data_IF_621454468787
#
_entry.id   IF_621454468787
#
_cell.length_a   1.000
_cell.length_b   1.000
_cell.length_c   1.000
_cell.angle_alpha   90.00
_cell.angle_beta   90.00
_cell.angle_gamma   90.00
#
_symmetry.space_group_name_H-M   'P 1'
#
loop_
_entity.id
_entity.type
_entity.pdbx_description
1 polymer ?
#
# COMPACT_ATOMS: atom_id res chain seq x y z
N UNK A 1 2.57 -6.45 10.61
CA UNK A 1 2.67 -8.19 10.38
C UNK A 1 1.76 -8.28 9.54
N UNK A 2 1.71 -8.28 7.92
CA UNK A 2 1.01 -9.10 7.37
C UNK A 2 0.31 -10.58 7.02
N UNK A 3 1.41 -11.33 7.70
CA UNK A 3 1.75 -13.21 7.96
C UNK A 3 0.37 -13.51 8.43
N UNK A 4 -0.23 -14.27 7.79
CA UNK A 4 -1.23 -15.14 7.57
C UNK A 4 -2.84 -14.23 7.77
N UNK A 5 -2.82 -13.54 7.28
CA UNK A 5 -4.43 -12.01 6.86
C UNK A 5 -4.35 -12.80 5.81
N UNK A 6 -6.26 -12.87 6.25
CA UNK A 6 -7.25 -13.57 5.25
C UNK A 6 -8.23 -12.41 4.98
N UNK A 7 -8.06 -11.60 3.84
CA UNK A 7 -9.07 -10.56 3.13
C UNK A 7 -9.00 -10.31 1.70
N UNK A 8 -9.95 -10.52 0.83
CA UNK A 8 -10.47 -10.44 -0.74
C UNK A 8 -8.76 -8.76 -0.87
N UNK A 9 -8.84 -8.12 0.17
CA UNK A 9 -8.35 -6.93 -0.42
C UNK A 9 -7.11 -6.99 0.44
N UNK A 10 -6.60 -7.43 0.81
CA UNK A 10 -5.16 -7.39 1.82
C UNK A 10 -4.05 -8.61 0.40
N UNK A 11 -2.96 -8.18 0.47
CA UNK A 11 -1.99 -9.15 -0.40
C UNK A 11 -1.42 -9.59 1.02
N UNK A 12 -1.83 -11.00 1.28
CA UNK A 12 -1.09 -11.78 2.44
C UNK A 12 0.89 -12.38 1.80
N UNK A 13 1.37 -12.10 2.88
CA UNK A 13 2.94 -12.56 2.69
C UNK A 13 2.22 -14.24 2.45
N UNK A 14 2.81 -15.08 1.54
CA UNK A 14 2.59 -16.34 1.88
C UNK A 14 3.74 -17.06 2.76
N UNK A 15 5.03 -16.64 2.20
CA UNK A 15 6.35 -17.53 2.74
C UNK A 15 7.40 -16.65 3.55
N UNK A 16 7.95 -17.01 3.90
CA UNK A 16 9.37 -16.11 4.13
C UNK A 16 10.81 -16.83 4.07
N UNK A 17 12.01 -16.79 3.04
CA UNK A 17 13.11 -17.56 3.67
C UNK A 17 13.84 -16.80 4.09
N UNK A 18 14.81 -17.05 5.24
CA UNK A 18 15.81 -16.67 5.61
C UNK A 18 17.05 -17.66 5.67
N UNK A 19 17.19 -18.47 5.15
CA UNK A 19 18.49 -19.05 5.08
C UNK A 19 19.78 -18.48 4.57
N UNK A 20 19.36 -17.50 4.06
CA UNK A 20 20.72 -16.48 3.80
C UNK A 20 20.31 -15.57 4.61
N UNK A 21 21.08 -15.24 6.00
CA UNK A 21 20.70 -14.10 6.82
C UNK A 21 21.23 -12.68 5.92
N UNK A 22 21.76 -12.54 5.25
CA UNK A 22 22.18 -11.36 3.77
C UNK A 22 21.39 -11.04 3.14
N UNK A 23 20.27 -12.09 2.83
CA UNK A 23 19.30 -11.62 1.67
C UNK A 23 18.27 -12.63 1.97
N UNK A 24 17.36 -12.24 2.95
CA UNK A 24 15.78 -12.66 3.25
C UNK A 24 14.95 -12.11 2.59
N UNK A 25 14.06 -13.29 1.97
CA UNK A 25 13.12 -13.26 0.52
C UNK A 25 11.44 -13.28 1.77
N UNK A 26 10.72 -12.59 0.50
CA UNK A 26 8.85 -12.63 0.82
C UNK A 26 8.77 -13.40 0.06
N UNK A 27 7.54 -13.83 -0.32
CA UNK A 27 6.93 -14.43 -1.19
C UNK A 27 5.61 -14.28 -1.37
N UNK A 28 4.91 -13.88 -2.37
CA UNK A 28 3.58 -13.23 -2.25
C UNK A 28 2.91 -13.87 -3.36
N UNK A 29 1.54 -13.90 -3.31
CA UNK A 29 0.41 -14.06 -4.78
C UNK A 29 0.89 -13.04 -5.64
N UNK A 30 0.90 -13.41 -6.82
CA UNK A 30 1.38 -12.75 -8.27
C UNK A 30 0.34 -12.18 -8.45
N UNK A 31 0.52 -10.74 -8.55
CA UNK A 31 -0.52 -9.86 -9.12
C UNK A 31 -0.51 -9.55 -10.66
N UNK A 32 -0.69 -9.50 -11.54
CA UNK A 32 -0.63 -9.65 -13.01
C UNK A 32 -0.65 -8.05 -13.32
N UNK A 33 -1.43 -7.13 -12.61
CA UNK A 33 -1.33 -5.64 -13.26
C UNK A 33 -0.48 -4.67 -12.29
N UNK A 34 0.30 -5.06 -11.34
CA UNK A 34 1.40 -4.61 -10.38
C UNK A 34 0.92 -3.45 -9.58
N UNK A 35 1.48 -2.36 -9.34
CA UNK A 35 1.87 -1.40 -8.53
C UNK A 35 0.17 -0.10 -8.98
N UNK A 36 -0.36 -0.10 -8.35
CA UNK A 36 -1.52 0.77 -8.50
C UNK A 36 -1.38 2.55 -8.61
N UNK A 37 0.01 2.74 -8.02
CA UNK A 37 0.19 4.09 -8.30
C UNK A 37 0.85 4.25 -9.94
N UNK A 38 2.43 3.44 -10.07
CA UNK A 38 2.22 3.16 -11.65
C UNK A 38 1.47 2.87 -12.93
N UNK A 39 0.31 2.17 -12.29
CA UNK A 39 -0.77 1.87 -12.99
C UNK A 39 -1.91 2.81 -13.25
N UNK A 40 -2.32 3.95 -12.42
CA UNK A 40 -3.33 5.29 -12.28
C UNK A 40 -2.31 6.37 -13.06
N UNK A 41 -0.75 6.60 -13.07
CA UNK A 41 -0.35 7.54 -13.68
C UNK A 41 -0.41 6.71 -14.81
N UNK A 42 0.27 5.71 -15.75
CA UNK A 42 -0.38 5.43 -17.28
C UNK A 42 -1.29 5.64 -17.32
N UNK A 43 -2.61 5.68 -16.94
CA UNK A 43 -3.83 5.60 -17.33
C UNK A 43 -3.96 6.93 -17.64
N UNK A 44 -3.58 8.32 -16.24
CA UNK A 44 -3.71 9.62 -16.63
C UNK A 44 -2.82 9.89 -18.21
N UNK A 45 -1.72 9.31 -18.45
CA UNK A 45 -0.79 9.70 -19.70
C UNK A 45 -1.92 9.60 -20.81
N UNK A 46 -2.03 8.29 -20.78
CA UNK A 46 -3.13 7.45 -22.17
C UNK A 46 -1.89 6.73 -22.72
N UNK A 47 -1.11 6.26 -21.78
CA UNK A 47 -0.01 5.26 -22.62
C UNK A 47 -0.58 3.78 -23.06
N UNK A 48 -1.38 3.89 -22.61
CA UNK A 48 -2.52 2.64 -22.71
C UNK A 48 -3.91 2.78 -23.33
N UNK A 49 -4.32 2.73 -24.74
CA UNK A 49 -5.76 3.04 -24.68
C UNK A 49 -6.56 1.83 -24.74
N UNK A 50 -6.15 0.81 -23.95
CA UNK A 50 -7.17 -0.27 -23.94
C UNK A 50 -7.18 0.04 -22.24
N UNK A 51 -7.00 1.40 -21.52
CA UNK A 51 -7.76 1.29 -20.32
C UNK A 51 -7.95 2.59 -19.81
N UNK A 52 -9.01 3.27 -20.60
CA UNK A 52 -10.20 4.11 -20.12
C UNK A 52 -10.42 3.78 -18.78
N UNK A 53 -9.95 4.50 -17.34
CA UNK A 53 -11.07 4.49 -16.28
C UNK A 53 -12.09 4.83 -16.28
N UNK A 54 -12.89 4.92 -16.25
CA UNK A 54 -13.95 5.77 -15.17
C UNK A 54 -13.89 6.22 -13.81
N UNK A 55 -14.49 7.00 -13.49
CA UNK A 55 -15.02 7.86 -12.23
C UNK A 55 -15.40 6.95 -10.88
N UNK A 56 -16.39 5.21 -11.88
CA UNK A 56 -16.84 4.71 -11.09
C UNK A 56 -15.99 3.34 -11.28
N UNK A 57 -14.91 2.94 -11.95
CA UNK A 57 -13.36 2.32 -11.54
C UNK A 57 -13.13 3.11 -10.16
N UNK A 58 -12.67 4.17 -10.55
CA UNK A 58 -11.76 4.89 -9.35
C UNK A 58 -12.51 4.53 -7.88
N UNK A 59 -14.11 5.10 -7.70
CA UNK A 59 -14.74 4.36 -6.66
C UNK A 59 -14.70 3.24 -5.93
N UNK A 60 -14.83 2.44 -6.77
CA UNK A 60 -14.61 0.90 -7.01
C UNK A 60 -13.26 0.39 -5.90
N UNK A 61 -12.08 0.96 -6.85
CA UNK A 61 -10.73 0.76 -6.62
C UNK A 61 -10.55 1.38 -4.78
N UNK A 62 -11.35 3.23 -4.58
CA UNK A 62 -11.44 3.18 -3.30
C UNK A 62 -12.30 2.54 -2.16
N UNK A 63 -13.15 1.97 -2.68
CA UNK A 63 -14.23 1.44 -1.57
C UNK A 63 -13.39 0.07 -1.00
N UNK A 64 -12.67 -1.04 -2.12
CA UNK A 64 -11.96 -1.98 -1.84
C UNK A 64 -10.93 -1.97 -0.95
N UNK A 65 -10.02 -0.49 -1.23
CA UNK A 65 -9.18 -0.45 -0.34
C UNK A 65 -9.61 -0.27 1.34
N UNK A 66 -10.64 0.77 1.23
CA UNK A 66 -11.39 1.06 2.39
C UNK A 66 -11.65 -0.13 3.06
N UNK A 67 -11.88 -1.38 2.93
CA UNK A 67 -12.81 -2.84 3.07
C UNK A 67 -11.36 -3.39 3.40
N UNK A 68 -10.34 -3.41 2.95
CA UNK A 68 -8.83 -3.63 3.72
C UNK A 68 -8.33 -2.87 4.37
N UNK A 69 -8.52 -1.68 5.19
CA UNK A 69 -8.14 -1.00 5.98
C UNK A 69 -9.38 -1.37 7.41
N UNK A 70 -10.58 -1.33 7.22
CA UNK A 70 -11.10 -2.04 7.67
C UNK A 70 -11.36 -3.07 8.62
N UNK A 71 -10.57 -4.10 7.84
CA UNK A 71 -9.98 -5.50 8.29
C UNK A 71 -8.99 -4.81 8.89
N UNK A 72 -8.12 -4.57 8.76
CA UNK A 72 -6.53 -4.23 9.28
C UNK A 72 -7.14 -3.43 11.07
N UNK A 73 -7.69 -2.45 10.87
CA UNK A 73 -7.86 -1.93 12.22
C UNK A 73 -9.36 -2.66 12.91
N UNK A 74 -9.52 -4.02 12.08
CA UNK A 74 -10.43 -5.04 13.33
C UNK A 74 -9.38 -5.82 14.14
N UNK A 75 -8.46 -5.78 13.19
CA UNK A 75 -6.91 -6.55 14.05
C UNK A 75 -6.53 -6.03 14.74
N UNK A 76 -6.41 -5.20 14.90
CA UNK A 76 -5.71 -4.13 15.81
C UNK A 76 -4.34 -3.40 15.30
N UNK A 77 -4.48 -3.30 14.10
CA UNK A 77 -3.32 -3.07 13.16
C UNK A 77 -3.58 -1.43 12.64
N UNK A 78 -2.81 -0.92 12.86
CA UNK A 78 -2.99 0.68 12.54
C UNK A 78 -1.81 0.64 11.41
N UNK A 79 -1.75 0.55 10.05
CA UNK A 79 -0.79 0.62 8.90
C UNK A 79 -0.18 1.84 8.92
N UNK A 80 0.01 3.15 9.11
CA UNK A 80 0.66 4.26 9.07
C UNK A 80 1.63 4.75 7.74
N UNK A 81 1.29 3.79 6.64
CA UNK A 81 1.73 4.29 5.50
C UNK A 81 0.31 4.21 4.11
N UNK A 82 -0.74 4.55 4.56
CA UNK A 82 -1.58 4.13 3.70
C UNK A 82 -1.42 5.36 2.45
N UNK A 83 -0.97 4.54 0.96
CA UNK A 83 -0.60 5.14 -0.07
C UNK A 83 -1.07 4.16 -0.96
N UNK A 84 -1.46 4.82 -2.51
CA UNK A 84 -1.64 3.78 -3.65
C UNK A 84 0.34 3.12 -3.78
N UNK A 85 1.05 4.05 -3.73
CA UNK A 85 1.96 3.01 -3.94
C UNK A 85 2.46 1.34 -3.21
N UNK A 86 1.51 1.68 -1.79
CA UNK A 86 1.31 0.37 -0.81
C UNK A 86 0.19 -0.46 -1.50
N UNK A 87 -0.36 -0.35 -2.68
CA UNK A 87 -1.86 -1.07 -3.07
C UNK A 87 -1.33 -1.69 -4.55
N UNK A 88 -1.24 -2.90 -5.09
CA UNK A 88 -1.60 -3.58 -6.15
C UNK A 88 -2.79 -3.96 -6.95
N UNK A 89 -3.10 -4.46 -7.72
CA UNK A 89 -4.16 -4.62 -8.44
C UNK A 89 -3.99 -5.53 -9.45
N UNK A 90 -4.96 -6.58 -10.26
CA UNK A 90 -4.74 -7.10 -10.77
C UNK A 90 -6.04 -7.00 -12.15
N UNK A 91 -5.76 -7.56 -13.18
CA UNK A 91 -6.51 -7.48 -14.39
C UNK A 91 -7.88 -7.26 -14.26
N UNK A 92 -8.40 -7.59 -13.08
CA UNK A 92 -10.09 -7.16 -12.91
C UNK A 92 -10.58 -6.29 -11.85
N UNK A 93 -9.38 -5.24 -11.77
CA UNK A 93 -9.12 -4.07 -11.02
C UNK A 93 -9.86 -4.25 -9.79
N UNK A 94 -9.04 -5.85 -9.34
CA UNK A 94 -8.92 -6.14 -8.00
C UNK A 94 -8.01 -5.38 -7.21
N UNK A 95 -8.25 -4.78 -5.98
CA UNK A 95 -7.38 -3.78 -5.27
C UNK A 95 -7.06 -4.61 -3.97
N UNK A 96 -5.49 -4.89 -3.87
CA UNK A 96 -4.78 -5.17 -2.22
C UNK A 96 -3.99 -4.31 -1.97
N UNK A 97 -4.00 -4.13 -0.81
CA UNK A 97 -3.24 -2.81 0.13
C UNK A 97 -1.69 -4.62 0.34
N UNK A 98 -0.61 -4.06 0.33
CA UNK A 98 0.57 -4.47 0.65
C UNK A 98 0.94 -4.21 1.94
N UNK A 99 2.04 -5.24 1.73
CA UNK A 99 3.07 -4.45 2.99
C UNK A 99 3.99 -2.82 2.94
N UNK A 100 4.86 -2.34 3.52
CA UNK A 100 5.76 -1.15 2.61
C UNK A 100 6.59 -1.60 3.13
N UNK A 101 7.42 -2.03 3.06
CA UNK A 101 8.50 -3.15 3.78
C UNK A 101 9.76 -2.43 2.54
N UNK A 102 9.36 -2.53 1.09
CA UNK A 102 10.25 -1.78 0.24
C UNK A 102 9.62 -0.25 -0.37
N UNK A 103 8.86 0.05 0.52
CA UNK A 103 8.15 1.15 -0.42
C UNK A 103 9.07 2.41 -0.45
N UNK A 104 9.64 2.41 0.51
CA UNK A 104 10.72 3.93 0.53
C UNK A 104 12.18 3.76 -0.52
N UNK A 105 12.35 2.25 -0.88
CA UNK A 105 13.48 2.32 -1.88
C UNK A 105 12.84 2.29 -3.28
N UNK A 106 11.72 2.00 -3.59
CA UNK A 106 10.77 2.06 -5.00
C UNK A 106 10.53 3.52 -5.24
N UNK A 107 10.00 4.01 -3.99
CA UNK A 107 9.30 5.57 -4.23
C UNK A 107 9.76 6.69 -2.99
N UNK A 108 11.34 6.79 -3.45
CA UNK A 108 11.96 7.38 -3.01
C UNK A 108 11.63 9.08 -2.26
N UNK A 109 10.87 9.64 -3.53
CA UNK A 109 10.30 11.08 -3.52
C UNK A 109 8.94 11.23 -3.04
N UNK A 110 8.40 10.12 -2.10
CA UNK A 110 7.05 10.42 -1.81
C UNK A 110 7.34 10.26 0.21
N UNK A 111 8.88 10.34 0.69
CA UNK A 111 9.05 10.17 1.69
C UNK A 111 10.31 11.51 1.98
N UNK A 112 10.31 12.00 3.60
CA UNK A 112 11.07 12.98 3.18
C UNK A 112 11.60 12.84 5.06
N UNK A 113 12.93 13.70 5.46
CA UNK A 113 13.61 13.57 6.58
C UNK A 113 13.10 14.88 7.05
N UNK A 114 12.32 15.04 8.51
CA UNK A 114 12.40 16.25 9.04
C UNK A 114 13.56 16.66 9.92
N UNK A 115 14.54 16.35 9.94
CA UNK A 115 16.01 16.97 10.65
C UNK A 115 16.13 15.77 11.75
N UNK A 116 15.65 14.54 12.21
CA UNK A 116 15.47 13.92 13.10
C UNK A 116 16.01 12.41 12.59
N UNK A 117 16.44 12.53 11.12
CA UNK A 117 16.83 11.10 10.66
C UNK A 117 16.20 10.26 10.24
N UNK A 118 14.86 10.36 10.51
CA UNK A 118 13.32 9.06 9.99
C UNK A 118 12.75 9.56 8.88
N UNK A 119 12.98 8.53 8.08
CA UNK A 119 12.23 8.78 6.57
C UNK A 119 10.82 8.82 6.56
N UNK A 120 9.94 9.36 6.68
CA UNK A 120 8.32 9.05 6.64
C UNK A 120 7.64 9.84 5.75
N UNK A 121 6.19 9.26 5.08
CA UNK A 121 5.65 9.41 4.19
C UNK A 121 4.88 11.09 4.57
N UNK A 122 5.13 12.23 4.84
CA UNK A 122 4.84 13.24 5.30
C UNK A 122 3.45 13.88 4.60
N UNK A 123 3.49 13.44 3.69
CA UNK A 123 2.24 13.94 2.51
C UNK A 123 0.97 13.49 2.78
N UNK A 124 1.18 11.81 3.51
CA UNK A 124 0.21 10.99 4.11
C UNK A 124 -0.16 11.23 5.46
N UNK A 125 0.69 11.42 6.22
CA UNK A 125 0.21 11.62 7.53
C UNK A 125 -0.82 12.76 7.90
N UNK A 126 -1.14 12.36 9.13
CA UNK A 126 -1.99 12.85 9.97
C UNK A 126 -1.46 14.16 10.98
N UNK A 127 -1.55 14.90 11.34
CA UNK A 127 -0.91 16.01 12.20
C UNK A 127 -0.62 15.80 13.75
N UNK A 128 -1.56 14.61 14.19
CA UNK A 128 -1.01 14.08 15.71
C UNK A 128 -0.05 12.94 15.22
N UNK A 129 0.17 12.60 14.14
CA UNK A 129 1.47 11.51 13.80
C UNK A 129 2.63 12.09 13.70
N UNK A 130 2.53 13.11 12.83
CA UNK A 130 3.42 14.26 12.30
C UNK A 130 4.51 14.95 13.42
N UNK A 131 3.26 15.28 14.24
CA UNK A 131 3.40 16.63 15.55
C UNK A 131 4.19 15.51 16.68
N UNK A 132 3.65 14.66 16.83
CA UNK A 132 3.73 13.44 18.21
C UNK A 132 3.97 12.36 18.25
N UNK A 133 3.79 11.81 16.51
CA UNK A 133 4.42 10.27 16.47
C UNK A 133 3.37 9.38 17.31
N UNK A 134 2.17 9.65 17.13
CA UNK A 134 0.91 9.16 17.32
C UNK A 134 0.19 8.25 16.17
N UNK A 135 0.03 6.76 16.31
CA UNK A 135 -1.06 6.62 14.77
C UNK A 135 -1.97 5.54 15.62
N UNK A 136 -3.30 5.97 15.09
CA UNK A 136 -3.86 5.25 15.41
C UNK A 136 -5.14 4.58 14.09
N UNK A 137 -6.25 4.55 14.42
CA UNK A 137 -7.37 3.77 13.29
C UNK A 137 -7.82 5.13 12.77
N UNK A 138 -7.41 6.10 13.81
CA UNK A 138 -8.62 7.66 12.79
C UNK A 138 -7.25 8.41 11.70
N UNK A 139 -5.48 7.86 12.23
CA UNK A 139 -4.78 8.65 11.26
C UNK A 139 -4.47 8.12 10.02
N UNK A 140 -4.88 6.47 10.04
CA UNK A 140 -4.94 5.87 8.74
C UNK A 140 -6.68 6.60 7.98
N UNK A 141 -7.09 7.13 8.17
CA UNK A 141 -8.29 8.04 8.06
C UNK A 141 -8.31 9.11 7.04
#
# INVERSE_FOLDING_TARGET
>A
MMLGMEHKNILPIWGVNVDNPKQPLLVYPYVNRGNLKRFLVKCRHREDDQYSLSTQNLVDMAIQILLGVMYLHSQCICYKDLAVRNCVLDSKLQVKITDNCLSRDFFPNDYFCLGDNESRPVKWLALESLLHKQYTGASDV
#
